data_IF_759604214672
#
_entry.id   IF_759604214672
#
_cell.length_a   1.000
_cell.length_b   1.000
_cell.length_c   1.000
_cell.angle_alpha   90.00
_cell.angle_beta   90.00
_cell.angle_gamma   90.00
#
_symmetry.space_group_name_H-M   'P 1'
#
loop_
_entity.id
_entity.type
_entity.pdbx_description
1 polymer ?
#
# COMPACT_ATOMS: atom_id res chain seq x y z
N UNK A 1 15.76 7.67 -16.35
CA UNK A 1 14.75 8.77 -16.02
C UNK A 1 14.46 8.22 -14.21
N UNK A 2 14.26 8.70 -13.52
CA UNK A 2 14.40 9.33 -12.45
C UNK A 2 12.99 10.04 -11.63
N UNK A 3 11.68 9.17 -11.64
CA UNK A 3 10.22 9.73 -11.00
C UNK A 3 11.22 10.15 -9.49
N UNK A 4 10.23 12.18 -10.10
CA UNK A 4 10.50 12.68 -8.52
C UNK A 4 9.34 11.52 -7.35
N UNK A 5 9.78 11.97 -6.50
CA UNK A 5 8.53 11.32 -5.30
C UNK A 5 7.16 11.20 -5.80
N UNK A 6 6.91 12.81 -5.99
CA UNK A 6 5.72 13.44 -6.51
C UNK A 6 4.85 12.86 -7.68
N UNK A 7 5.73 12.26 -8.23
CA UNK A 7 5.28 11.27 -9.40
C UNK A 7 5.14 9.74 -9.30
N UNK A 8 5.94 9.45 -8.44
CA UNK A 8 5.28 7.79 -7.60
C UNK A 8 4.34 7.90 -7.07
N UNK A 9 3.97 8.95 -6.18
CA UNK A 9 2.33 9.37 -5.55
C UNK A 9 1.23 9.12 -6.09
N UNK A 10 1.56 9.80 -7.68
CA UNK A 10 0.60 10.05 -8.68
C UNK A 10 0.26 8.95 -9.65
N UNK A 11 1.32 8.34 -9.37
CA UNK A 11 1.25 6.96 -10.51
C UNK A 11 -0.04 5.72 -9.90
N UNK A 12 -0.07 6.00 -8.53
CA UNK A 12 -0.44 5.14 -6.89
C UNK A 12 -1.70 5.56 -7.22
N UNK A 13 -2.34 6.94 -7.20
CA UNK A 13 -3.63 7.61 -6.67
C UNK A 13 -4.57 6.65 -7.39
N UNK A 14 -4.25 6.39 -8.71
CA UNK A 14 -5.31 5.27 -9.51
C UNK A 14 -5.77 4.24 -8.49
N UNK A 15 -5.11 3.53 -7.46
CA UNK A 15 -5.49 2.44 -6.67
C UNK A 15 -6.85 2.74 -6.03
N UNK A 16 -7.60 4.03 -5.55
CA UNK A 16 -8.48 4.10 -4.75
C UNK A 16 -9.72 3.95 -5.20
N UNK A 17 -9.91 3.90 -6.63
CA UNK A 17 -10.97 3.77 -7.30
C UNK A 17 -11.57 2.55 -7.48
N UNK A 18 -10.58 1.35 -7.02
CA UNK A 18 -10.86 -0.06 -7.27
C UNK A 18 -11.05 -0.91 -6.10
N UNK A 19 -10.23 -0.33 -4.68
CA UNK A 19 -10.45 -0.63 -3.32
C UNK A 19 -11.92 -0.83 -2.84
N UNK A 20 -12.41 0.49 -3.11
CA UNK A 20 -13.87 0.99 -3.06
C UNK A 20 -15.07 0.43 -3.26
N UNK A 21 -15.29 -0.42 -4.02
CA UNK A 21 -16.27 -1.84 -4.06
C UNK A 21 -17.07 -2.32 -2.51
N UNK A 22 -18.18 -2.31 -2.74
CA UNK A 22 -19.03 -2.81 -1.77
C UNK A 22 -18.81 -4.58 -0.99
N UNK A 23 -19.31 -5.24 -2.38
CA UNK A 23 -19.09 -6.41 -2.65
C UNK A 23 -17.65 -6.57 -2.47
N UNK A 24 -16.92 -6.78 -2.81
CA UNK A 24 -15.56 -7.11 -2.64
C UNK A 24 -15.14 -6.86 -1.49
N UNK A 25 -15.47 -5.65 -0.64
CA UNK A 25 -14.52 -5.59 0.08
C UNK A 25 -15.25 -6.66 1.39
N UNK A 26 -16.64 -7.00 1.83
CA UNK A 26 -17.20 -7.56 1.95
C UNK A 26 -16.97 -9.22 2.45
N UNK A 27 -16.65 -9.78 0.74
CA UNK A 27 -16.29 -11.00 0.40
C UNK A 27 -14.92 -11.15 0.98
N UNK A 28 -13.88 -10.42 0.78
CA UNK A 28 -12.60 -10.50 1.06
C UNK A 28 -12.32 -10.64 2.64
N UNK A 29 -13.13 -9.77 3.43
CA UNK A 29 -13.20 -9.84 4.90
C UNK A 29 -13.82 -10.74 5.00
N UNK A 30 -14.63 -11.63 4.57
CA UNK A 30 -15.38 -12.72 5.04
C UNK A 30 -14.69 -13.77 4.56
N UNK A 31 -13.82 -14.14 3.73
CA UNK A 31 -13.05 -15.07 3.60
C UNK A 31 -11.92 -14.89 4.18
N UNK A 32 -11.41 -14.32 4.76
CA UNK A 32 -10.38 -14.06 5.75
C UNK A 32 -10.25 -14.09 7.17
N UNK A 33 -11.95 -14.50 7.55
CA UNK A 33 -12.02 -14.65 8.68
C UNK A 33 -12.38 -16.31 8.63
N UNK A 34 -12.58 -16.86 8.03
CA UNK A 34 -12.87 -18.51 7.41
C UNK A 34 -11.68 -19.48 6.51
N UNK A 35 -10.77 -18.76 6.57
CA UNK A 35 -9.50 -19.46 6.19
C UNK A 35 -9.64 -20.34 5.37
N UNK A 36 -10.27 -19.91 3.70
CA UNK A 36 -10.60 -21.13 2.65
C UNK A 36 -9.46 -20.92 1.82
N UNK A 37 -7.91 -19.97 2.26
CA UNK A 37 -7.09 -19.81 1.19
C UNK A 37 -7.17 -18.32 0.62
N UNK A 38 -8.23 -18.37 0.21
CA UNK A 38 -8.51 -17.69 -1.27
C UNK A 38 -7.88 -16.03 -0.91
N UNK A 39 -7.78 -15.94 0.69
CA UNK A 39 -7.74 -14.14 0.90
C UNK A 39 -5.85 -14.53 0.92
N UNK A 40 -5.32 -15.47 1.55
CA UNK A 40 -3.93 -15.84 1.42
C UNK A 40 -3.23 -15.73 0.03
N UNK A 41 -3.62 -16.47 -1.23
CA UNK A 41 -3.17 -16.51 -2.41
C UNK A 41 -3.57 -14.80 -2.56
N UNK A 42 -4.42 -14.04 -2.60
CA UNK A 42 -4.73 -12.88 -3.13
C UNK A 42 -3.82 -12.07 -2.71
N UNK A 43 -3.82 -11.64 -1.48
CA UNK A 43 -2.69 -11.18 -0.38
C UNK A 43 -1.18 -11.44 -1.42
N UNK A 44 -0.66 -12.85 -1.77
CA UNK A 44 0.75 -13.39 -1.98
C UNK A 44 0.43 -12.58 -3.07
N UNK A 45 -0.15 -12.53 -4.61
CA UNK A 45 0.23 -11.71 -5.98
C UNK A 45 -0.23 -10.47 -5.30
N UNK A 46 -0.84 -9.39 -4.33
CA UNK A 46 -0.86 -7.98 -3.93
C UNK A 46 1.11 -8.10 -3.52
N UNK A 47 1.46 -8.63 -2.87
CA UNK A 47 2.62 -8.99 -2.32
C UNK A 47 3.43 -8.73 -3.17
N UNK A 48 3.47 -9.56 -4.20
CA UNK A 48 4.43 -10.10 -5.28
C UNK A 48 4.56 -8.72 -6.66
N UNK A 49 3.02 -8.86 -6.68
CA UNK A 49 2.64 -7.62 -7.94
C UNK A 49 2.40 -6.33 -7.75
N UNK A 50 2.73 -5.55 -6.35
CA UNK A 50 2.62 -4.45 -6.35
C UNK A 50 3.21 -3.60 -5.13
N UNK A 51 3.70 -4.53 -3.78
CA UNK A 51 4.38 -4.10 -2.51
C UNK A 51 5.04 -3.92 -2.45
N UNK A 52 6.30 -5.55 -3.12
CA UNK A 52 7.66 -5.37 -3.33
C UNK A 52 8.24 -4.55 -4.61
N UNK A 53 7.49 -4.27 -6.18
CA UNK A 53 7.74 -3.69 -6.84
C UNK A 53 7.65 -2.28 -6.22
N UNK A 54 6.66 -2.00 -5.51
CA UNK A 54 7.08 -0.44 -5.02
C UNK A 54 8.19 -0.28 -4.13
N UNK A 55 8.50 -0.98 -2.86
CA UNK A 55 9.59 -1.01 -2.03
C UNK A 55 11.01 -0.87 -2.65
N UNK A 56 11.14 -1.72 -3.88
CA UNK A 56 12.11 -2.00 -4.59
C UNK A 56 12.26 -0.43 -5.01
N UNK A 57 11.65 0.27 -6.06
CA UNK A 57 10.96 1.55 -6.35
C UNK A 57 11.65 2.57 -5.49
N UNK A 58 11.53 3.16 -4.10
CA UNK A 58 11.30 3.57 -3.33
C UNK A 58 12.70 3.57 -3.05
N UNK A 59 13.76 1.93 -2.38
CA UNK A 59 14.86 2.06 -2.66
C UNK A 59 15.76 3.08 -3.82
N UNK A 60 15.62 2.47 -4.71
CA UNK A 60 16.25 3.07 -6.01
C UNK A 60 16.41 4.69 -5.92
N UNK A 61 14.82 5.09 -5.69
CA UNK A 61 14.61 6.77 -5.73
C UNK A 61 15.84 7.31 -4.72
N UNK A 62 15.93 6.41 -3.30
CA UNK A 62 16.95 7.13 -1.94
C UNK A 62 18.17 7.06 -2.45
N UNK A 63 18.49 6.37 -4.02
CA UNK A 63 20.05 6.98 -4.33
C UNK A 63 21.44 5.77 -3.20
N UNK A 64 20.79 4.61 -2.84
CA UNK A 64 21.52 3.67 -2.31
C UNK A 64 22.17 3.00 -3.18
N UNK A 65 23.40 3.17 -4.18
CA UNK A 65 23.77 2.23 -4.84
C UNK A 65 24.83 1.47 -4.54
N UNK A 66 25.25 2.29 -3.06
CA UNK A 66 26.28 1.33 -2.42
C UNK A 66 26.67 0.92 -1.16
N UNK A 67 25.53 0.26 -0.26
CA UNK A 67 25.48 -0.31 0.58
C UNK A 67 24.99 -1.60 0.85
N UNK A 68 24.08 -1.85 -0.19
CA UNK A 68 22.74 -2.92 -0.35
C UNK A 68 23.40 -3.94 -1.61
N UNK A 69 23.55 -5.26 -1.69
CA UNK A 69 23.72 -5.70 -2.92
C UNK A 69 23.07 -5.47 -3.86
N UNK A 70 22.97 -5.44 -5.70
CA UNK A 70 22.12 -5.26 -6.39
C UNK A 70 21.58 -6.24 -6.53
N UNK A 71 20.90 -6.98 -5.52
CA UNK A 71 20.02 -8.64 -5.95
C UNK A 71 19.38 -8.29 -4.71
N UNK A 72 19.27 -7.77 -3.21
CA UNK A 72 18.71 -7.99 -2.27
C UNK A 72 17.16 -7.41 -2.34
N UNK A 73 16.30 -8.68 -2.33
CA UNK A 73 14.85 -8.03 -1.93
C UNK A 73 14.58 -7.25 -0.89
N UNK A 74 14.02 -6.13 -1.17
CA UNK A 74 13.36 -5.01 -0.38
C UNK A 74 13.87 -6.21 1.17
N UNK A 75 14.46 -5.23 2.02
CA UNK A 75 13.74 -6.29 3.48
C UNK A 75 12.84 -6.48 4.31
N UNK A 76 12.27 -7.29 4.82
CA UNK A 76 10.94 -7.91 5.61
C UNK A 76 10.34 -6.98 6.08
N UNK A 77 10.81 -5.93 6.62
CA UNK A 77 10.42 -4.67 7.59
C UNK A 77 10.23 -3.98 6.25
N UNK A 78 10.48 -3.42 5.60
CA UNK A 78 10.55 -2.31 4.43
C UNK A 78 9.23 -2.66 3.84
N UNK A 79 8.99 -4.31 3.30
CA UNK A 79 7.60 -4.73 2.56
C UNK A 79 6.86 -5.08 3.35
N UNK A 80 6.94 -4.54 5.48
CA UNK A 80 5.87 -4.58 5.77
C UNK A 80 5.09 -3.58 6.16
N UNK A 81 6.09 -2.49 5.66
CA UNK A 81 5.66 -0.50 5.96
C UNK A 81 4.86 -0.50 4.56
N UNK A 82 4.76 -0.87 3.70
CA UNK A 82 4.36 -0.99 2.72
C UNK A 82 2.69 -1.88 3.08
N UNK A 83 2.81 -2.84 3.38
CA UNK A 83 1.52 -3.68 3.98
C UNK A 83 0.51 -2.87 4.98
N UNK A 84 1.64 -2.14 5.61
CA UNK A 84 1.04 -1.53 6.71
C UNK A 84 0.12 -0.02 6.34
N UNK A 85 0.55 0.62 5.11
CA UNK A 85 0.37 1.81 4.41
C UNK A 85 -1.01 1.10 3.17
N UNK A 86 -1.34 -0.07 2.78
CA UNK A 86 -2.14 -0.77 2.03
C UNK A 86 -3.35 -1.08 3.25
N UNK A 87 -2.71 -1.42 4.61
CA UNK A 87 -4.14 -1.67 5.59
C UNK A 87 -4.73 -0.04 5.84
N UNK A 88 -3.70 1.03 6.24
CA UNK A 88 -4.39 2.39 6.49
C UNK A 88 -5.30 2.67 5.39
N UNK A 89 -5.14 2.51 4.66
CA UNK A 89 -5.86 2.48 3.16
C UNK A 89 -7.10 1.91 2.94
N UNK A 90 -7.36 0.76 3.19
CA UNK A 90 -8.33 -0.61 3.30
C UNK A 90 -9.02 -0.51 4.95
N UNK A 91 -8.51 0.24 5.82
CA UNK A 91 -9.22 0.57 6.73
C UNK A 91 -10.52 1.40 6.42
N UNK A 92 -10.23 2.07 5.96
CA UNK A 92 -11.39 2.88 5.41
C UNK A 92 -12.55 2.32 4.81
N UNK A 93 -12.30 1.67 4.09
CA UNK A 93 -13.49 0.69 3.16
C UNK A 93 -14.09 -0.07 4.40
N UNK A 94 -13.29 -0.98 5.05
CA UNK A 94 -13.94 -1.34 6.07
C UNK A 94 -14.58 -0.99 7.13
N UNK A 95 -14.13 0.49 7.24
CA UNK A 95 -15.11 1.52 8.67
C UNK A 95 -16.30 1.69 7.50
N UNK A 96 -16.22 1.52 6.27
CA UNK A 96 -17.72 2.05 5.58
C UNK A 96 -18.50 0.82 4.80
N UNK A 97 -17.91 0.09 4.29
CA UNK A 97 -18.66 -1.02 3.93
C UNK A 97 -18.68 -2.47 4.89
N UNK A 98 -18.11 -2.91 6.01
CA UNK A 98 -18.56 -3.45 7.04
C UNK A 98 -18.87 -3.35 8.47
N UNK A 99 -18.16 -1.73 9.27
CA UNK A 99 -19.01 -1.11 9.70
C UNK A 99 -19.92 -0.55 10.38
N UNK A 100 -20.44 -0.10 8.71
CA UNK A 100 -21.58 0.64 8.23
C UNK A 100 -21.55 2.02 9.36
N UNK A 101 -20.17 2.77 9.09
CA UNK A 101 -19.37 3.59 9.99
C UNK A 101 -19.79 4.65 9.04
N UNK A 102 -20.48 5.97 8.81
CA UNK A 102 -20.75 7.19 7.87
C UNK A 102 -19.02 7.34 7.99
N UNK A 103 -18.75 8.08 7.12
CA UNK A 103 -17.42 8.80 6.25
C UNK A 103 -17.68 10.23 6.25
N UNK A 104 -17.28 10.72 7.39
CA UNK A 104 -16.83 12.43 7.31
C UNK A 104 -16.23 12.78 6.66
N UNK A 105 -15.69 12.02 5.85
CA UNK A 105 -13.86 12.67 5.16
C UNK A 105 -14.39 12.48 3.63
N UNK A 106 -13.76 13.28 3.31
CA UNK A 106 -12.79 13.02 1.89
C UNK A 106 -12.28 11.96 1.39
N UNK A 107 -12.37 10.85 1.02
CA UNK A 107 -11.80 9.48 0.93
C UNK A 107 -10.44 9.57 0.20
N UNK A 108 -10.61 10.49 -0.80
CA UNK A 108 -9.54 10.34 -1.88
C UNK A 108 -8.34 11.51 -0.96
N UNK A 109 -8.86 12.66 -0.75
CA UNK A 109 -7.98 13.26 -0.07
C UNK A 109 -7.21 13.29 0.75
N UNK A 110 -8.09 11.72 1.91
CA UNK A 110 -7.43 11.06 2.66
C UNK A 110 -5.96 10.46 2.35
N UNK A 111 -6.47 9.43 1.33
CA UNK A 111 -5.58 8.27 0.76
C UNK A 111 -4.69 8.86 0.19
N UNK A 112 -4.69 10.50 -0.88
CA UNK A 112 -3.07 11.29 -0.77
C UNK A 112 -2.54 11.26 0.17
N UNK A 113 -3.32 12.00 1.11
CA UNK A 113 -2.57 12.30 2.49
C UNK A 113 -2.03 11.27 2.72
N UNK A 114 -2.41 10.07 3.09
CA UNK A 114 -2.03 8.83 3.84
C UNK A 114 -0.55 8.38 3.23
N UNK A 115 -0.91 8.66 1.77
CA UNK A 115 0.51 7.95 0.85
C UNK A 115 1.58 9.10 0.78
N UNK A 116 1.37 10.54 0.77
CA UNK A 116 1.92 11.54 0.83
C UNK A 116 3.18 11.71 2.23
N UNK A 117 2.55 11.30 3.30
CA UNK A 117 3.34 11.24 4.76
C UNK A 117 3.95 10.33 5.06
N UNK A 118 3.52 9.01 4.15
CA UNK A 118 3.98 7.86 4.17
C UNK A 118 5.78 8.16 3.40
N UNK A 119 5.77 8.40 2.31
CA UNK A 119 6.95 9.08 1.72
C UNK A 119 7.53 9.41 1.77
N UNK A 120 6.82 10.88 2.43
CA UNK A 120 7.90 11.98 3.44
C UNK A 120 8.64 11.42 4.33
N UNK A 121 7.75 10.73 5.76
CA UNK A 121 8.77 9.93 6.71
C UNK A 121 9.35 8.88 6.00
N UNK A 122 9.27 8.12 5.52
CA UNK A 122 10.13 6.81 4.50
C UNK A 122 11.10 7.55 4.02
N UNK A 123 11.33 8.73 2.75
CA UNK A 123 12.67 9.44 2.49
C UNK A 123 13.34 9.96 3.75
N UNK A 124 12.73 10.60 4.98
CA UNK A 124 12.87 11.18 6.04
C UNK A 124 14.16 10.93 7.02
N UNK A 125 13.45 9.61 6.50
CA UNK A 125 14.47 8.17 7.92
C UNK A 125 15.63 8.02 7.55
N UNK A 126 15.87 8.12 6.12
CA UNK A 126 17.10 8.26 5.41
C UNK A 126 18.25 8.98 5.49
N UNK A 127 18.11 10.13 6.19
CA UNK A 127 18.96 11.27 6.50
C UNK A 127 19.84 10.83 7.87
#
# INVERSE_FOLDING_TARGET
>A
MSGTPASMAVRNAGYAKRVFDYDWVRIFVSSGLKSYGLTERYLDIIRSKKIEPAAQELRDSRGDPGTLPPSSTAPADEIELFCGLRGAVFYIAIRKYVYNMPLEIDVEATVRATVANFFEGALGAAR
#
